data_IF_702805253051
#
_entry.id   IF_702805253051
#
_cell.length_a   1.000
_cell.length_b   1.000
_cell.length_c   1.000
_cell.angle_alpha   90.00
_cell.angle_beta   90.00
_cell.angle_gamma   90.00
#
_symmetry.space_group_name_H-M   'P 1'
#
loop_
_entity.id
_entity.type
_entity.pdbx_description
1 polymer ?
#
# COMPACT_ATOMS: atom_id res chain seq x y z
N UNK A 1 17.26 -9.52 -14.46
CA UNK A 1 16.95 -9.49 -15.24
C UNK A 1 15.25 -8.95 -15.23
N UNK A 2 14.62 -9.47 -14.45
CA UNK A 2 13.37 -9.46 -13.62
C UNK A 2 12.42 -8.59 -13.33
N UNK A 3 13.61 -7.54 -12.44
CA UNK A 3 12.98 -6.14 -11.59
C UNK A 3 13.17 -5.17 -13.21
N UNK A 4 13.91 -4.76 -14.03
CA UNK A 4 14.07 -4.03 -14.93
C UNK A 4 12.70 -4.53 -15.93
N UNK A 5 12.24 -5.79 -16.05
CA UNK A 5 10.92 -5.87 -16.96
C UNK A 5 9.65 -5.54 -16.41
N UNK A 6 9.37 -5.65 -14.68
CA UNK A 6 8.92 -5.00 -14.09
C UNK A 6 8.38 -3.80 -13.31
N UNK A 7 9.37 -2.92 -14.33
CA UNK A 7 9.49 -1.50 -14.66
C UNK A 7 9.77 -0.46 -13.38
N UNK A 8 11.08 -1.71 -12.48
CA UNK A 8 12.06 -1.30 -11.56
C UNK A 8 13.22 -0.26 -12.62
N UNK A 9 13.76 0.72 -11.62
CA UNK A 9 14.79 1.04 -11.94
C UNK A 9 15.33 1.68 -10.69
N UNK A 10 16.71 2.32 -10.91
CA UNK A 10 17.89 2.27 -10.12
C UNK A 10 16.86 3.28 -8.67
N UNK A 11 16.18 3.94 -8.85
CA UNK A 11 15.97 4.94 -7.70
C UNK A 11 15.05 4.34 -7.11
N UNK A 12 14.16 3.29 -7.28
CA UNK A 12 13.08 2.31 -6.59
C UNK A 12 13.98 1.91 -5.76
N UNK A 13 15.31 0.84 -6.11
CA UNK A 13 16.19 0.19 -5.71
C UNK A 13 16.50 0.72 -4.32
N UNK A 14 17.02 2.37 -4.79
CA UNK A 14 17.62 3.01 -3.23
C UNK A 14 16.49 3.12 -2.64
N UNK A 15 15.23 3.67 -2.80
CA UNK A 15 13.92 3.88 -1.74
C UNK A 15 14.01 2.68 -1.32
N UNK A 16 13.60 1.26 -1.56
CA UNK A 16 14.24 0.13 -0.52
C UNK A 16 14.56 -0.51 0.33
N UNK A 17 15.84 0.01 -0.15
CA UNK A 17 17.57 -0.24 0.53
C UNK A 17 17.38 1.00 1.59
N UNK A 18 16.70 2.04 1.41
CA UNK A 18 16.61 2.88 3.01
C UNK A 18 15.39 2.31 3.76
N UNK A 19 14.53 1.86 2.90
CA UNK A 19 13.15 1.48 3.98
C UNK A 19 13.77 0.44 4.64
N UNK A 20 14.16 -0.71 3.97
CA UNK A 20 14.64 -1.67 5.11
C UNK A 20 15.89 -0.89 6.03
N UNK A 21 16.79 -0.48 5.70
CA UNK A 21 17.42 0.29 7.12
C UNK A 21 17.06 0.46 7.79
N UNK A 22 15.99 1.84 7.80
CA UNK A 22 15.45 2.85 8.38
C UNK A 22 14.03 2.26 9.01
N UNK A 23 13.46 1.55 8.57
CA UNK A 23 12.43 0.91 8.86
C UNK A 23 11.53 2.22 8.38
N UNK A 24 11.10 3.36 7.82
CA UNK A 24 10.52 4.11 7.69
C UNK A 24 11.18 4.39 6.35
N UNK A 25 9.79 5.46 5.67
CA UNK A 25 9.65 5.33 3.96
C UNK A 25 10.75 6.14 3.74
N UNK A 26 11.57 6.61 2.60
CA UNK A 26 12.42 7.26 2.51
C UNK A 26 12.21 8.87 2.29
N UNK A 27 12.34 9.86 2.98
CA UNK A 27 12.21 11.39 3.11
C UNK A 27 13.12 11.61 2.22
N UNK A 28 12.53 12.95 0.79
CA UNK A 28 13.38 13.45 0.20
C UNK A 28 12.97 15.09 0.03
N UNK A 29 13.31 15.97 -0.52
CA UNK A 29 12.88 17.61 -0.82
C UNK A 29 12.67 17.83 -2.01
N UNK A 30 12.52 18.90 -2.69
CA UNK A 30 12.67 19.70 -3.99
C UNK A 30 11.48 19.20 -4.70
N UNK A 31 10.59 18.42 -4.11
CA UNK A 31 9.56 17.92 -5.09
C UNK A 31 10.00 17.34 -6.37
N UNK A 32 8.75 16.96 -7.44
CA UNK A 32 8.66 16.25 -8.60
C UNK A 32 8.81 17.13 -9.44
N UNK A 33 9.68 17.11 -10.10
CA UNK A 33 10.15 18.04 -10.98
C UNK A 33 9.89 17.15 -12.83
N UNK A 34 9.58 15.78 -12.50
CA UNK A 34 9.77 14.96 -13.61
C UNK A 34 8.23 15.27 -14.61
N UNK A 35 8.01 14.78 -15.65
CA UNK A 35 6.73 14.91 -16.47
C UNK A 35 5.80 14.44 -15.88
N UNK A 36 4.46 14.57 -16.04
CA UNK A 36 3.86 13.68 -16.04
C UNK A 36 3.34 12.02 -16.35
N UNK A 37 3.16 11.28 -15.82
CA UNK A 37 3.18 10.12 -16.77
C UNK A 37 2.61 10.49 -17.76
N UNK A 38 1.21 10.74 -18.19
CA UNK A 38 1.10 10.51 -19.74
C UNK A 38 1.64 11.23 -20.59
N UNK A 39 2.47 12.30 -20.38
CA UNK A 39 3.19 13.28 -21.04
C UNK A 39 4.34 12.49 -21.18
N UNK A 40 5.28 11.86 -20.50
CA UNK A 40 6.75 11.41 -20.39
C UNK A 40 6.76 10.54 -21.33
N UNK A 41 8.16 11.03 -22.25
CA UNK A 41 8.77 10.17 -23.51
C UNK A 41 9.82 8.96 -22.71
N UNK A 42 9.63 9.06 -21.58
CA UNK A 42 10.27 8.06 -20.42
C UNK A 42 8.98 6.69 -20.55
N UNK A 43 9.07 5.41 -20.06
CA UNK A 43 8.89 5.16 -19.23
C UNK A 43 7.84 5.31 -18.30
N UNK A 44 6.91 4.84 -17.95
CA UNK A 44 6.00 5.25 -16.65
C UNK A 44 5.03 3.69 -16.03
N UNK A 45 5.62 3.76 -14.70
CA UNK A 45 4.84 2.52 -13.78
C UNK A 45 3.23 2.89 -14.07
N UNK A 46 2.46 1.77 -13.96
CA UNK A 46 0.94 2.17 -14.15
C UNK A 46 0.74 3.05 -12.51
N UNK A 47 1.28 2.71 -11.56
CA UNK A 47 1.21 3.58 -10.16
C UNK A 47 1.16 5.53 -10.60
N UNK A 48 1.92 5.58 -11.01
CA UNK A 48 2.97 6.98 -11.44
C UNK A 48 1.02 7.74 -12.13
N UNK A 49 -0.03 6.74 -12.97
CA UNK A 49 -0.93 7.81 -13.33
C UNK A 49 -1.66 8.04 -12.43
N UNK A 50 -1.90 7.39 -11.24
CA UNK A 50 -3.09 7.11 -10.07
C UNK A 50 -1.99 8.46 -9.54
N UNK A 51 -2.98 9.11 -8.81
CA UNK A 51 -2.87 10.26 -7.63
C UNK A 51 -3.54 10.36 -7.14
N UNK A 52 -3.31 10.00 -5.17
CA UNK A 52 -3.74 10.34 -4.10
C UNK A 52 -4.71 11.68 -4.01
N UNK A 53 -6.09 11.25 -3.08
CA UNK A 53 -6.94 11.93 -3.16
C UNK A 53 -6.45 12.92 -1.76
N UNK A 54 -6.63 14.41 -1.18
CA UNK A 54 -6.30 14.69 -0.16
C UNK A 54 -7.38 15.30 -0.06
N UNK A 55 -7.96 15.39 1.95
CA UNK A 55 -9.06 16.12 2.09
C UNK A 55 -8.88 17.47 2.34
N UNK A 56 -9.37 18.65 1.60
CA UNK A 56 -8.68 19.58 2.56
C UNK A 56 -9.82 21.14 3.10
N UNK A 57 -11.46 20.95 2.72
CA UNK A 57 -11.60 22.05 2.88
C UNK A 57 -12.99 21.41 3.81
N UNK A 58 -13.64 20.53 3.10
CA UNK A 58 -14.88 19.64 3.51
C UNK A 58 -14.86 19.00 4.70
N UNK A 59 -13.54 18.54 4.82
CA UNK A 59 -13.66 17.39 5.88
C UNK A 59 -11.93 17.75 6.60
N UNK A 60 -11.13 18.01 7.55
CA UNK A 60 -10.42 17.84 8.19
C UNK A 60 -9.33 15.97 7.94
N UNK A 61 -7.96 16.38 7.88
CA UNK A 61 -7.25 15.33 7.66
C UNK A 61 -6.95 15.00 8.60
N UNK A 62 -7.11 13.38 9.11
CA UNK A 62 -6.79 12.98 10.63
C UNK A 62 -5.04 12.54 10.57
N UNK A 63 -5.14 12.79 11.93
CA UNK A 63 -3.09 12.37 11.45
C UNK A 63 -2.93 11.65 12.47
N UNK A 64 -2.42 10.42 11.33
CA UNK A 64 -1.93 9.01 11.58
C UNK A 64 -0.88 8.77 12.52
N UNK A 65 -0.10 9.42 12.87
CA UNK A 65 0.82 9.11 14.55
C UNK A 65 0.26 10.00 15.44
N UNK A 66 -0.99 11.19 15.57
CA UNK A 66 -0.98 11.57 16.96
C UNK A 66 -2.49 11.04 17.36
N UNK A 67 -3.37 10.19 16.08
CA UNK A 67 -4.58 9.37 16.31
C UNK A 67 -4.30 8.30 15.93
N UNK A 68 -3.65 7.40 15.42
CA UNK A 68 -3.20 5.91 15.32
C UNK A 68 -4.36 5.14 16.01
N UNK A 69 -4.91 5.24 17.33
CA UNK A 69 -6.01 4.58 17.39
C UNK A 69 -7.35 4.69 16.63
N UNK A 70 -7.62 5.70 15.90
CA UNK A 70 -8.70 5.99 15.07
C UNK A 70 -8.76 4.94 13.55
N UNK A 71 -7.12 4.87 13.39
CA UNK A 71 -7.53 3.64 11.75
C UNK A 71 -7.28 2.59 12.03
N UNK A 72 -7.57 1.07 11.85
CA UNK A 72 -7.43 0.26 11.43
C UNK A 72 -6.77 -0.35 9.73
N UNK A 73 -6.09 -1.20 9.68
CA UNK A 73 -5.57 -2.06 8.78
C UNK A 73 -5.74 -3.28 8.37
N UNK A 74 -7.28 -3.59 9.26
CA UNK A 74 -7.25 -5.18 9.54
C UNK A 74 -7.91 -5.67 8.26
N UNK A 75 -7.56 -6.26 7.73
CA UNK A 75 -7.92 -7.18 6.51
C UNK A 75 -9.26 -8.40 6.81
N UNK A 76 -9.99 -8.52 6.47
CA UNK A 76 -10.82 -10.22 5.97
C UNK A 76 -11.19 -10.40 4.66
N UNK A 77 -10.48 -11.67 4.47
CA UNK A 77 -10.28 -12.38 3.34
C UNK A 77 -11.09 -13.52 3.04
N UNK A 78 -12.33 -13.74 2.64
CA UNK A 78 -13.08 -14.58 1.94
C UNK A 78 -14.26 -13.84 1.37
N UNK A 79 -15.83 -14.37 1.66
CA UNK A 79 -17.06 -14.30 0.83
C UNK A 79 -17.23 -13.04 1.96
N UNK A 80 -17.51 -11.66 0.79
CA UNK A 80 -18.09 -10.82 1.50
C UNK A 80 -19.71 -10.74 1.86
N UNK A 81 -19.81 -10.95 3.19
CA UNK A 81 -21.57 -11.19 3.78
C UNK A 81 -22.30 -10.18 2.94
N UNK A 82 -23.56 -10.80 2.57
CA UNK A 82 -24.82 -9.56 2.19
C UNK A 82 -25.17 -8.58 3.37
N UNK A 83 -25.80 -7.75 2.68
CA UNK A 83 -26.34 -6.66 3.88
C UNK A 83 -27.54 -7.52 4.44
N UNK A 84 -27.50 -7.18 6.00
CA UNK A 84 -27.91 -7.68 7.11
C UNK A 84 -28.43 -8.88 7.52
N UNK A 85 -26.83 -9.68 6.75
CA UNK A 85 -26.47 -10.90 7.15
C UNK A 85 -25.46 -10.98 8.93
N UNK A 86 -25.68 -11.60 9.43
CA UNK A 86 -25.06 -11.75 10.50
C UNK A 86 -23.89 -12.21 10.06
N UNK A 87 -21.84 -11.78 10.14
CA UNK A 87 -21.13 -12.50 9.97
C UNK A 87 -20.86 -13.94 10.80
N UNK A 88 -21.40 -14.60 9.94
CA UNK A 88 -21.22 -16.10 10.60
C UNK A 88 -19.55 -15.97 10.87
N UNK A 89 -18.96 -16.64 11.55
CA UNK A 89 -17.49 -16.94 12.04
C UNK A 89 -17.06 -17.75 10.91
N UNK A 90 -17.93 -18.86 10.44
CA UNK A 90 -17.42 -19.48 9.68
C UNK A 90 -17.03 -19.24 7.81
N UNK A 91 -17.73 -17.83 7.90
CA UNK A 91 -18.29 -17.60 6.37
C UNK A 91 -16.03 -16.79 5.82
N UNK A 92 -15.38 -16.54 6.68
CA UNK A 92 -14.26 -15.99 6.65
C UNK A 92 -13.16 -16.88 6.51
N UNK A 93 -12.82 -17.05 5.88
CA UNK A 93 -11.39 -17.57 5.53
C UNK A 93 -10.30 -17.77 6.24
N UNK A 94 -9.92 -16.08 6.28
CA UNK A 94 -9.06 -15.22 7.35
C UNK A 94 -8.81 -13.66 7.47
N UNK A 95 -8.80 -13.90 8.88
CA UNK A 95 -8.68 -12.36 8.98
C UNK A 95 -6.62 -12.12 9.17
N UNK A 96 -6.61 -10.73 8.55
CA UNK A 96 -5.62 -10.56 8.64
C UNK A 96 -5.31 -9.34 9.38
N UNK A 97 -3.72 -9.11 10.19
CA UNK A 97 -3.79 -7.49 10.93
C UNK A 97 -3.74 -6.49 10.34
N UNK A 98 -3.05 -7.02 8.67
CA UNK A 98 -2.52 -5.95 7.67
C UNK A 98 -2.88 -6.38 6.54
N UNK A 99 -2.83 -5.71 5.01
CA UNK A 99 -2.86 -5.95 3.82
C UNK A 99 -1.57 -6.74 3.18
N UNK A 100 -0.03 -6.86 4.20
CA UNK A 100 1.16 -6.70 3.91
C UNK A 100 0.97 -8.28 4.01
N UNK A 101 1.24 -9.34 3.21
CA UNK A 101 1.77 -10.79 3.47
C UNK A 101 2.88 -10.60 3.30
N UNK A 102 3.71 -11.35 3.88
CA UNK A 102 5.04 -12.17 3.50
C UNK A 102 4.84 -13.46 3.13
N UNK A 103 6.03 -14.07 2.34
CA UNK A 103 5.94 -15.59 2.06
C UNK A 103 6.00 -16.63 3.05
N UNK A 104 6.01 -16.43 4.49
CA UNK A 104 5.63 -16.97 5.71
C UNK A 104 3.90 -17.22 6.12
N UNK A 105 3.84 -15.55 6.09
CA UNK A 105 2.29 -15.79 6.32
C UNK A 105 1.24 -16.22 5.10
N UNK A 106 1.78 -16.54 3.96
CA UNK A 106 1.27 -17.53 2.66
C UNK A 106 1.51 -18.86 2.98
N UNK A 107 2.20 -19.53 3.68
CA UNK A 107 2.40 -20.84 3.94
C UNK A 107 1.19 -21.42 4.89
N UNK A 108 0.43 -22.45 4.08
CA UNK A 108 -0.67 -23.06 4.23
C UNK A 108 -0.03 -24.35 5.34
N UNK A 109 0.76 -24.70 5.27
CA UNK A 109 1.26 -25.75 6.08
C UNK A 109 1.81 -25.56 7.61
N UNK A 110 1.79 -24.01 7.96
CA UNK A 110 2.44 -23.78 9.48
C UNK A 110 1.65 -22.99 10.15
N UNK A 111 1.15 -23.96 11.50
CA UNK A 111 0.19 -23.40 12.48
C UNK A 111 0.27 -21.74 12.55
#
# INVERSE_FOLDING_TARGET
MTMAAMGWERYHVSVIDSLVETKKEQVGSLGWDGPLAAISHTRANLADYFKETVAVVTNPAIDREREAAQFSVRVLVGSRPSFGETLREDGFERRAANPVFDRRSRDPRRP
#
